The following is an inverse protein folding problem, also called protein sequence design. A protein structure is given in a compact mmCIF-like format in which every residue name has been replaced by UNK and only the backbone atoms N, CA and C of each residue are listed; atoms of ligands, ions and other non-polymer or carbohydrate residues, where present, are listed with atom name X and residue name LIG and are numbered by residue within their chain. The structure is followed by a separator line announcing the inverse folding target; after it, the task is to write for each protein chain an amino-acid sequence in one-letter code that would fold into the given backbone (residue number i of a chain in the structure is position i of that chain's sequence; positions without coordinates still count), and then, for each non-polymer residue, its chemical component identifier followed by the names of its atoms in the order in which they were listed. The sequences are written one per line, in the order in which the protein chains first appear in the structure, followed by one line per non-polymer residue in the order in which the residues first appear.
data_IF_581695320036
#
_entry.id   IF_581695320036
#
_cell.length_a   1.000
_cell.length_b   1.000
_cell.length_c   1.000
_cell.angle_alpha   90.00
_cell.angle_beta   90.00
_cell.angle_gamma   90.00
#
_symmetry.space_group_name_H-M   'P 1'
#
loop_
_entity.id
_entity.type
_entity.pdbx_description
1 polymer ?
#
# COMPACT_ATOMS: atom_id res chain seq x y z
N UNK A 1 -33.23 -45.85 -14.26
CA UNK A 1 -31.94 -45.80 -13.53
C UNK A 1 -31.16 -45.15 -14.85
N UNK A 2 -30.44 -43.81 -13.65
CA UNK A 2 -30.28 -42.72 -14.76
C UNK A 2 -28.26 -43.05 -14.30
N UNK A 3 -27.37 -43.00 -15.16
CA UNK A 3 -25.78 -43.47 -14.86
C UNK A 3 -25.47 -41.88 -14.44
N UNK A 4 -25.08 -41.51 -13.28
CA UNK A 4 -24.65 -40.61 -12.68
C UNK A 4 -23.13 -40.76 -13.59
N UNK A 5 -22.60 -39.74 -14.41
CA UNK A 5 -21.64 -39.84 -15.26
C UNK A 5 -20.29 -39.60 -14.18
N UNK A 6 -19.31 -39.95 -14.07
CA UNK A 6 -18.42 -40.17 -13.11
C UNK A 6 -17.70 -38.55 -13.76
N UNK A 7 -17.78 -37.79 -13.62
CA UNK A 7 -17.26 -36.53 -13.57
C UNK A 7 -15.52 -36.77 -12.85
N UNK A 8 -14.50 -36.79 -13.50
CA UNK A 8 -13.73 -36.84 -12.35
C UNK A 8 -12.94 -34.97 -12.40
N UNK A 9 -12.92 -34.98 -11.12
CA UNK A 9 -12.54 -33.61 -10.60
C UNK A 9 -11.24 -32.98 -10.85
N UNK A 10 -11.10 -32.19 -11.94
CA UNK A 10 -9.51 -31.91 -11.98
C UNK A 10 -9.02 -31.45 -10.78
N UNK A 11 -8.13 -31.69 -9.93
CA UNK A 11 -7.48 -31.24 -8.83
C UNK A 11 -6.36 -30.06 -9.21
N UNK A 12 -6.57 -29.09 -9.37
CA UNK A 12 -5.83 -27.69 -9.68
C UNK A 12 -4.76 -27.25 -8.84
N UNK A 13 -3.30 -27.83 -8.80
CA UNK A 13 -2.46 -27.42 -7.69
C UNK A 13 -2.54 -25.90 -7.71
N UNK A 14 -3.10 -25.23 -6.85
CA UNK A 14 -2.47 -23.93 -6.22
C UNK A 14 -1.37 -24.02 -5.50
N UNK A 15 -0.20 -23.33 -6.27
CA UNK A 15 0.43 -22.94 -5.13
C UNK A 15 0.38 -21.57 -4.47
N UNK A 16 0.37 -21.41 -2.89
CA UNK A 16 -0.05 -20.57 -2.67
C UNK A 16 1.69 -19.47 -2.58
N UNK A 17 1.36 -18.79 -3.59
CA UNK A 17 3.06 -17.60 -3.20
C UNK A 17 2.40 -16.56 -2.85
N UNK A 18 3.25 -15.54 -2.67
CA UNK A 18 3.68 -14.26 -2.39
C UNK A 18 2.87 -13.66 -3.37
N UNK A 19 3.63 -13.88 -4.89
CA UNK A 19 3.56 -13.46 -5.96
C UNK A 19 1.58 -13.92 -6.47
N UNK A 20 1.12 -15.25 -6.28
CA UNK A 20 -0.34 -15.58 -6.39
C UNK A 20 -1.42 -14.58 -5.36
N UNK A 21 -1.09 -14.31 -4.59
CA UNK A 21 -2.06 -13.61 -3.94
C UNK A 21 -1.68 -12.14 -3.91
N UNK A 22 -0.70 -11.42 -4.37
CA UNK A 22 -0.53 -10.10 -4.95
C UNK A 22 -1.19 -9.99 -6.38
N UNK A 23 -1.10 -10.73 -6.81
CA UNK A 23 -2.20 -10.56 -8.58
C UNK A 23 -3.20 -10.98 -7.95
N UNK A 24 -3.72 -11.52 -6.78
CA UNK A 24 -5.48 -11.44 -6.68
C UNK A 24 -5.63 -10.36 -6.32
N UNK A 25 -5.07 -9.90 -5.04
CA UNK A 25 -5.09 -8.18 -4.47
C UNK A 25 -5.29 -7.37 -5.53
N UNK A 26 -4.19 -7.21 -6.30
CA UNK A 26 -4.67 -6.02 -7.71
C UNK A 26 -5.61 -6.21 -8.47
N UNK A 27 -6.26 -7.61 -8.62
CA UNK A 27 -7.62 -7.75 -9.58
C UNK A 27 -8.71 -7.61 -8.64
N UNK A 28 -8.58 -7.66 -7.61
CA UNK A 28 -10.05 -7.30 -6.26
C UNK A 28 -9.77 -5.51 -5.85
N UNK A 29 -8.63 -5.12 -5.69
CA UNK A 29 -8.87 -3.57 -5.53
C UNK A 29 -9.23 -2.96 -6.84
N UNK A 30 -8.70 -3.38 -8.21
CA UNK A 30 -9.33 -2.63 -9.73
C UNK A 30 -10.71 -2.86 -9.39
N UNK A 31 -11.53 -3.85 -8.52
CA UNK A 31 -12.83 -4.19 -8.85
C UNK A 31 -13.62 -3.48 -7.21
N UNK A 32 -13.00 -3.01 -6.92
CA UNK A 32 -13.03 -2.12 -5.91
C UNK A 32 -13.80 -2.88 -4.86
N UNK A 33 -13.37 -4.46 -4.67
CA UNK A 33 -13.38 -5.17 -3.45
C UNK A 33 -12.49 -4.99 -2.14
N UNK A 34 -12.50 -4.57 -1.44
CA UNK A 34 -11.00 -3.57 -0.56
C UNK A 34 -11.28 -4.38 0.27
N UNK A 35 -12.25 -4.97 1.04
CA UNK A 35 -11.94 -5.86 1.77
C UNK A 35 -10.96 -7.41 1.59
N UNK A 36 -11.02 -7.92 -0.10
CA UNK A 36 -10.70 -8.93 -0.37
C UNK A 36 -9.46 -8.36 -1.03
N UNK A 37 -9.09 -7.57 -1.21
CA UNK A 37 -7.46 -6.73 -1.56
C UNK A 37 -6.56 -7.24 -0.01
N UNK A 38 -7.16 -6.33 0.75
CA UNK A 38 -6.40 -6.31 2.36
C UNK A 38 -6.68 -7.36 2.36
N UNK A 39 -7.28 -8.66 2.27
CA UNK A 39 -7.08 -9.95 2.84
C UNK A 39 -6.42 -10.92 1.69
N UNK A 40 -5.73 -10.63 0.62
CA UNK A 40 -4.93 -11.08 -0.48
C UNK A 40 -3.88 -10.13 -0.33
N UNK A 41 -3.48 -8.66 0.04
CA UNK A 41 -1.94 -8.86 0.37
C UNK A 41 -1.25 -8.96 1.53
N UNK A 42 -2.30 -8.66 2.73
CA UNK A 42 -1.72 -9.60 3.82
C UNK A 42 -1.13 -10.71 3.88
N UNK A 43 -1.92 -11.67 2.94
CA UNK A 43 -1.26 -12.95 2.33
C UNK A 43 -0.14 -12.57 1.64
N UNK A 44 -0.10 -11.78 1.13
CA UNK A 44 1.35 -11.61 0.48
C UNK A 44 1.91 -11.28 0.91
N UNK A 45 2.03 -10.32 1.92
CA UNK A 45 3.07 -9.95 3.05
C UNK A 45 3.46 -11.17 4.10
N UNK A 46 2.75 -12.17 4.27
CA UNK A 46 2.96 -13.28 4.73
C UNK A 46 3.79 -14.59 4.26
N UNK A 47 3.85 -14.41 2.91
CA UNK A 47 4.23 -15.55 1.96
C UNK A 47 5.48 -14.85 1.66
N UNK A 48 5.72 -13.87 1.41
CA UNK A 48 6.97 -12.77 0.72
C UNK A 48 8.27 -14.07 1.27
N UNK A 49 9.30 -13.49 0.62
CA UNK A 49 10.30 -14.86 0.42
C UNK A 49 11.63 -13.80 0.59
N UNK A 50 11.37 -12.36 -0.15
CA UNK A 50 12.69 -11.78 -0.31
C UNK A 50 11.83 -10.35 0.32
N UNK A 51 12.85 -9.35 0.67
CA UNK A 51 12.28 -8.15 0.61
C UNK A 51 11.51 -7.75 -0.28
N UNK A 52 11.59 -7.22 -1.38
CA UNK A 52 11.18 -6.63 -2.78
C UNK A 52 9.81 -6.78 -2.52
N UNK A 53 9.33 -8.38 -2.61
CA UNK A 53 7.77 -8.43 -2.30
C UNK A 53 7.41 -8.53 -1.06
N UNK A 54 7.87 -8.28 0.06
CA UNK A 54 7.32 -8.04 1.38
C UNK A 54 6.94 -6.29 1.23
N UNK A 55 7.79 -5.62 0.35
CA UNK A 55 7.97 -3.98 0.22
C UNK A 55 6.58 -3.72 -0.33
N UNK A 56 6.88 -4.51 -1.62
CA UNK A 56 5.53 -4.24 -2.41
C UNK A 56 3.81 -4.71 -1.93
N UNK A 57 3.89 -5.72 -1.50
CA UNK A 57 2.76 -6.45 -0.76
C UNK A 57 2.33 -5.61 0.34
N UNK A 58 3.09 -4.90 1.34
CA UNK A 58 2.88 -3.99 2.35
C UNK A 58 2.47 -2.87 1.68
N UNK A 59 2.78 -2.18 0.73
CA UNK A 59 2.57 -0.80 0.41
C UNK A 59 1.27 -1.17 -0.26
N UNK A 60 1.09 -1.88 -1.18
CA UNK A 60 0.11 -2.29 -1.99
C UNK A 60 -1.17 -2.57 -0.62
N UNK A 61 -1.27 -2.91 0.67
CA UNK A 61 -1.69 -3.42 1.68
C UNK A 61 -2.49 -1.81 2.38
N UNK A 62 -0.98 -0.56 2.44
CA UNK A 62 -1.29 -0.36 3.31
C UNK A 62 -2.16 1.55 2.08
N UNK A 63 -2.32 0.95 0.88
CA UNK A 63 -2.85 1.65 -0.06
C UNK A 63 -4.53 1.14 0.40
N UNK A 64 -4.34 0.25 0.40
CA UNK A 64 -5.94 -0.41 0.24
C UNK A 64 -6.59 0.16 2.00
N UNK A 65 -6.12 0.11 2.83
CA UNK A 65 -6.13 1.22 4.31
C UNK A 65 -6.62 2.44 3.97
N UNK A 66 -5.40 3.36 3.41
CA UNK A 66 -5.94 4.37 2.90
C UNK A 66 -7.14 4.88 2.03
N UNK A 67 -7.28 4.04 1.29
CA UNK A 67 -8.69 4.17 0.09
C UNK A 67 -10.02 3.49 0.81
N UNK A 68 -9.84 3.30 2.15
CA UNK A 68 -10.74 2.54 2.53
C UNK A 68 -11.45 3.60 4.01
N UNK A 69 -10.16 4.71 4.39
CA UNK A 69 -10.07 5.72 5.85
C UNK A 69 -9.65 5.04 6.63
N UNK A 70 -9.29 4.11 6.83
CA UNK A 70 -8.34 3.29 8.08
C UNK A 70 -6.85 3.89 8.01
N UNK A 71 -6.60 4.79 8.18
CA UNK A 71 -5.22 5.48 7.85
C UNK A 71 -4.25 5.20 9.10
N UNK A 72 -5.07 4.82 10.55
CA UNK A 72 -4.14 4.40 11.46
C UNK A 72 -3.45 3.16 10.89
N UNK A 73 -4.15 2.27 10.77
CA UNK A 73 -3.60 0.78 10.01
C UNK A 73 -2.55 0.92 8.82
N UNK A 74 -2.63 2.02 7.67
CA UNK A 74 -1.84 2.46 6.99
C UNK A 74 -0.85 3.15 7.75
N UNK A 75 -0.85 3.69 8.62
CA UNK A 75 0.76 4.49 9.10
C UNK A 75 1.24 3.29 9.52
N UNK A 76 0.48 2.63 10.59
CA UNK A 76 1.69 1.17 11.36
C UNK A 76 2.64 0.52 10.08
N UNK A 77 1.66 0.44 9.24
CA UNK A 77 2.64 -0.72 8.39
C UNK A 77 3.41 0.56 7.36
N UNK A 78 3.36 1.56 7.36
CA UNK A 78 4.02 2.34 6.31
C UNK A 78 5.54 2.65 7.60
N UNK A 79 4.99 3.14 8.55
CA UNK A 79 6.32 2.84 9.76
C UNK A 79 7.17 1.83 9.61
N UNK A 80 6.81 0.38 9.61
CA UNK A 80 7.13 -0.72 9.38
C UNK A 80 8.51 -0.47 8.33
N UNK A 81 7.77 -0.08 7.08
CA UNK A 81 8.38 0.01 5.79
C UNK A 81 9.67 1.31 6.03
N UNK A 82 9.18 2.22 6.26
CA UNK A 82 10.24 3.54 6.44
C UNK A 82 11.23 2.78 7.33
N UNK A 83 11.05 2.40 8.62
CA UNK A 83 12.35 1.58 9.14
C UNK A 83 12.95 1.11 9.04
N UNK A 84 12.35 -0.25 7.58
CA UNK A 84 13.03 -1.20 7.26
C UNK A 84 13.83 -0.64 6.38
N UNK A 85 13.16 -0.05 5.15
CA UNK A 85 13.66 0.24 3.46
C UNK A 85 13.39 1.63 2.87
N UNK A 86 13.16 2.77 3.81
CA UNK A 86 12.85 3.78 3.98
C UNK A 86 13.96 4.64 2.96
N UNK A 87 15.29 3.96 3.09
CA UNK A 87 16.58 4.53 1.79
C UNK A 87 16.39 3.99 0.86
N UNK A 88 15.71 3.27 0.58
CA UNK A 88 15.35 2.43 -0.90
C UNK A 88 13.55 2.25 -1.51
N UNK A 89 12.90 2.46 -0.65
CA UNK A 89 11.31 2.75 -0.66
C UNK A 89 10.76 4.29 -0.69
N UNK A 90 11.25 5.29 -0.82
CA UNK A 90 10.86 6.72 -0.77
C UNK A 90 9.62 6.98 -0.65
N UNK A 91 8.97 6.35 -1.44
CA UNK A 91 7.70 6.52 -1.87
C UNK A 91 6.55 6.28 -0.85
N UNK A 92 7.19 5.19 0.29
CA UNK A 92 6.79 4.98 1.77
C UNK A 92 6.31 6.27 2.64
N UNK A 93 7.44 7.68 2.67
CA UNK A 93 7.14 8.56 3.22
C UNK A 93 6.16 9.45 2.74
N UNK A 94 5.93 9.66 1.04
CA UNK A 94 4.76 10.45 0.46
C UNK A 94 3.50 9.65 0.91
N UNK A 95 3.01 8.67 0.57
CA UNK A 95 1.80 7.24 1.41
C UNK A 95 1.81 8.04 2.85
N UNK A 96 2.24 8.01 3.61
CA UNK A 96 2.51 8.09 5.04
C UNK A 96 1.93 9.83 5.33
N UNK A 97 2.32 10.78 4.50
CA UNK A 97 2.27 12.00 4.40
C UNK A 97 0.99 12.19 4.73
N UNK A 98 0.24 11.70 3.38
CA UNK A 98 -1.13 11.68 2.91
C UNK A 98 -2.21 11.32 3.93
N UNK A 99 -1.78 10.24 4.28
CA UNK A 99 -2.29 9.59 6.03
C UNK A 99 -2.41 10.92 6.73
N UNK A 100 -1.23 11.67 7.02
CA UNK A 100 -1.23 12.33 8.46
C UNK A 100 -2.39 13.83 7.90
N UNK A 101 -2.18 14.04 6.61
CA UNK A 101 -2.59 14.97 6.10
C UNK A 101 -4.87 14.62 5.94
N UNK A 102 -4.92 13.42 5.82
CA UNK A 102 -6.26 13.29 6.08
C UNK A 102 -6.57 13.22 7.59
N UNK A 103 -6.04 13.14 8.23
CA UNK A 103 -5.84 12.72 9.94
C UNK A 103 -6.17 14.63 10.29
N UNK A 104 -5.95 15.66 9.31
CA UNK A 104 -5.52 17.04 9.89
C UNK A 104 -4.20 17.30 11.13
N UNK A 105 -3.29 16.12 10.86
CA UNK A 105 -2.04 16.54 11.23
C UNK A 105 -0.91 17.19 10.25
N UNK A 106 -1.43 18.35 9.38
CA UNK A 106 -0.50 18.91 8.78
C UNK A 106 1.07 19.20 8.94
N UNK A 107 1.31 19.34 10.38
CA UNK A 107 3.36 19.87 10.14
C UNK A 107 3.67 18.34 10.29
N UNK A 108 3.06 17.11 10.61
CA UNK A 108 3.60 15.54 10.73
C UNK A 108 3.42 15.88 8.85
N UNK A 109 2.49 15.73 8.27
CA UNK A 109 2.31 15.44 6.85
C UNK A 109 3.42 16.35 6.23
N UNK A 110 3.77 17.54 6.81
CA UNK A 110 4.68 18.50 5.72
C UNK A 110 6.11 18.02 6.12
N UNK A 111 6.34 17.49 6.94
CA UNK A 111 8.13 16.84 7.20
C UNK A 111 8.04 15.59 6.61
N UNK A 112 6.42 14.88 6.44
CA UNK A 112 7.25 13.14 5.34
C UNK A 112 7.20 13.65 4.15
N UNK A 113 6.45 14.52 3.69
CA UNK A 113 6.51 14.97 2.12
C UNK A 113 7.96 15.81 1.75
N UNK A 114 8.50 16.33 2.62
CA UNK A 114 9.39 16.83 2.53
C UNK A 114 10.94 16.01 2.66
N UNK A 115 10.76 14.84 3.08
CA UNK A 115 11.46 13.65 3.27
C UNK A 115 11.33 12.85 1.90
N UNK A 116 10.59 12.82 1.53
CA UNK A 116 10.33 12.17 0.02
C UNK A 116 11.14 12.92 -0.51
N UNK A 117 10.73 13.98 -0.61
CA UNK A 117 11.31 14.89 -2.07
C UNK A 117 12.43 15.19 -1.98
N UNK A 118 13.03 15.22 -0.55
CA UNK A 118 14.69 15.16 -0.24
C UNK A 118 15.25 13.83 -1.08
N UNK A 119 14.69 12.47 -0.37
CA UNK A 119 15.25 10.94 -1.42
C UNK A 119 15.27 10.71 -2.35
N UNK A 120 14.06 11.38 -2.99
CA UNK A 120 13.84 10.88 -4.46
C UNK A 120 13.14 12.29 -5.43
N UNK A 121 13.84 12.97 -5.64
CA UNK A 121 13.36 14.19 -6.28
C UNK A 121 13.35 14.01 -7.95
N UNK A 122 13.13 13.02 -8.28
CA UNK A 122 12.93 12.53 -9.91
C UNK A 122 12.16 11.41 -9.37
N UNK A 123 11.38 10.91 -8.73
CA UNK A 123 9.88 9.90 -8.38
C UNK A 123 8.92 10.08 -8.48
N UNK A 124 8.56 9.13 -8.61
CA UNK A 124 7.19 8.95 -9.35
C UNK A 124 5.47 9.63 -8.84
N UNK A 125 5.94 10.35 -7.65
CA UNK A 125 5.06 11.12 -7.18
C UNK A 125 5.29 12.56 -6.91
N UNK A 126 6.76 12.71 -7.61
CA UNK A 126 7.31 14.16 -7.32
C UNK A 126 6.18 15.68 -7.29
N UNK A 127 5.28 15.32 -8.57
CA UNK A 127 4.47 16.31 -8.55
C UNK A 127 3.50 16.60 -7.64
N UNK A 128 3.11 15.14 -7.22
CA UNK A 128 1.60 15.53 -6.43
C UNK A 128 2.07 15.66 -4.57
N UNK A 129 3.76 15.45 -4.50
CA UNK A 129 4.42 15.59 -3.24
C UNK A 129 4.39 17.17 -3.11
N UNK A 130 5.07 17.64 -4.37
CA UNK A 130 5.03 19.10 -4.26
C UNK A 130 4.15 20.05 -4.08
N UNK A 131 2.63 19.28 -4.90
CA UNK A 131 1.06 19.83 -4.74
C UNK A 131 0.60 20.36 -3.27
N UNK A 132 1.29 18.73 -2.61
CA UNK A 132 0.91 18.56 -1.08
C UNK A 132 1.43 19.42 -0.56
N UNK A 133 2.80 19.67 -0.51
CA UNK A 133 3.73 20.52 0.22
C UNK A 133 3.59 21.94 -0.01
N UNK A 134 3.14 22.68 -0.81
CA UNK A 134 2.37 23.83 -1.52
C UNK A 134 1.47 24.05 -0.24
N UNK A 135 0.45 23.06 -0.44
CA UNK A 135 -1.12 23.52 -0.12
C UNK A 135 -0.32 23.14 1.58
N UNK A 136 -0.26 22.24 1.94
CA UNK A 136 0.03 22.36 3.34
C UNK A 136 0.87 23.80 4.27
N UNK A 137 1.98 24.00 3.04
CA UNK A 137 2.84 25.48 3.83
C UNK A 137 1.42 26.45 3.56
N UNK A 138 0.75 26.72 2.76
CA UNK A 138 -0.14 27.43 2.90
C UNK A 138 -1.00 27.65 4.32
N UNK A 139 -1.83 26.59 4.28
CA UNK A 139 -2.87 26.26 5.27
C UNK A 139 -1.98 26.50 6.76
N UNK A 140 -0.85 26.53 7.52
CA UNK A 140 0.16 26.04 8.30
C UNK A 140 0.42 27.60 8.55
N UNK A 141 0.61 28.44 7.33
CA UNK A 141 0.94 30.15 7.37
C UNK A 141 -0.27 31.07 7.83
N UNK A 142 -1.38 30.11 7.29
CA UNK A 142 -2.95 30.58 7.88
C UNK A 142 -3.34 30.97 9.32
N UNK A 143 -2.57 30.28 10.22
CA UNK A 143 -2.70 30.52 11.93
C UNK A 143 -1.43 31.52 12.21
#
# INVERSE_FOLDING_TARGET
MSEIGNQKATIIEVIPTSEFYFKRGIAAFQKNEMDRAKKYFSRAVTLSKNEEESIFASCQLAICYQHTGEYDESIEILDELIKSSGDIFAEAYYFQANNYAFLEDLEQSLLLVEQYLTLDPDGDFVDEASELQETLKMELNEF
#
